data_IF_105791683852
#
_entry.id   IF_105791683852
#
_cell.length_a   1.000
_cell.length_b   1.000
_cell.length_c   1.000
_cell.angle_alpha   90.00
_cell.angle_beta   90.00
_cell.angle_gamma   90.00
#
_symmetry.space_group_name_H-M   'P 1'
#
loop_
_entity.id
_entity.type
_entity.pdbx_description
1 polymer ?
#
# COMPACT_ATOMS: atom_id res chain seq x y z
N UNK A 1 7.98 -3.60 -13.65
CA UNK A 1 9.06 -4.51 -12.42
C UNK A 1 9.14 -3.84 -11.52
N UNK A 2 9.41 -3.93 -10.23
CA UNK A 2 9.49 -3.22 -9.44
C UNK A 2 11.06 -3.97 -8.84
N UNK A 3 12.09 -3.16 -9.19
CA UNK A 3 13.66 -3.72 -8.83
C UNK A 3 14.25 -2.87 -7.59
N UNK A 4 14.37 -4.04 -6.48
CA UNK A 4 14.98 -3.15 -4.77
C UNK A 4 16.22 -4.20 -4.93
N UNK A 5 17.20 -3.21 -4.95
CA UNK A 5 18.43 -3.80 -4.39
C UNK A 5 18.90 -2.50 -3.13
N UNK A 6 19.10 -2.75 -2.00
CA UNK A 6 19.19 -2.13 -0.80
C UNK A 6 19.80 -2.94 0.24
N UNK A 7 20.75 -2.22 1.01
CA UNK A 7 20.91 -2.34 2.60
C UNK A 7 20.74 -1.43 3.45
N UNK A 8 19.81 -1.40 4.22
CA UNK A 8 19.49 -0.65 5.83
C UNK A 8 20.20 -1.37 7.01
N UNK A 9 20.69 -0.35 7.72
CA UNK A 9 21.45 -0.69 9.32
C UNK A 9 19.69 -0.33 10.27
N UNK A 10 19.59 -1.46 10.73
CA UNK A 10 18.15 -1.46 12.05
C UNK A 10 18.20 -1.76 13.18
N UNK A 11 18.92 -0.97 13.59
CA UNK A 11 19.97 -0.61 15.36
C UNK A 11 21.06 -2.21 15.37
N UNK A 12 20.65 -3.50 15.53
CA UNK A 12 21.98 -4.14 15.68
C UNK A 12 21.49 -5.24 14.37
N UNK A 13 19.92 -4.85 13.24
CA UNK A 13 19.96 -6.17 12.87
C UNK A 13 20.44 -5.02 10.81
N UNK A 14 21.08 -5.86 10.05
CA UNK A 14 20.89 -5.43 8.83
C UNK A 14 20.37 -5.74 7.65
N UNK A 15 19.32 -5.30 7.48
CA UNK A 15 18.40 -5.22 6.04
C UNK A 15 19.14 -5.65 5.12
N UNK A 16 18.91 -6.52 4.07
CA UNK A 16 19.42 -7.01 2.43
C UNK A 16 18.46 -7.71 1.86
N UNK A 17 18.54 -6.75 1.01
CA UNK A 17 17.20 -6.94 -0.37
C UNK A 17 17.79 -6.63 -1.53
N UNK A 18 17.74 -7.62 -2.66
CA UNK A 18 17.52 -7.77 -3.64
C UNK A 18 16.73 -8.61 -4.51
N UNK A 19 15.74 -7.98 -5.22
CA UNK A 19 14.62 -8.15 -5.55
C UNK A 19 14.29 -7.72 -7.05
N UNK A 20 13.47 -8.92 -7.46
CA UNK A 20 13.06 -8.43 -8.40
C UNK A 20 11.57 -8.71 -8.65
N UNK A 21 10.56 -7.98 -8.68
CA UNK A 21 9.19 -7.95 -8.36
C UNK A 21 8.07 -7.53 -9.89
N UNK A 22 7.59 -8.57 -10.10
CA UNK A 22 6.55 -8.36 -11.08
C UNK A 22 6.01 -6.86 -10.73
N UNK A 23 5.10 -6.22 -11.37
CA UNK A 23 4.34 -5.24 -11.96
C UNK A 23 3.00 -5.36 -12.03
N UNK A 24 2.16 -6.99 -11.54
CA UNK A 24 1.08 -7.62 -12.35
C UNK A 24 0.50 -8.12 -10.42
N UNK A 25 -0.63 -8.59 -10.43
CA UNK A 25 -0.94 -9.16 -9.76
C UNK A 25 -0.80 -8.66 -7.67
N UNK A 26 -0.85 -9.63 -7.54
CA UNK A 26 -0.43 -9.64 -5.63
C UNK A 26 0.77 -10.53 -5.15
N UNK A 27 1.37 -9.82 -4.74
CA UNK A 27 2.75 -10.44 -4.75
C UNK A 27 3.05 -10.30 -3.07
N UNK A 28 3.20 -11.20 -2.34
CA UNK A 28 3.40 -11.61 -1.16
C UNK A 28 4.57 -11.63 -0.61
N UNK A 29 5.25 -11.11 0.56
CA UNK A 29 6.04 -11.46 1.01
C UNK A 29 6.23 -11.75 2.45
N UNK A 30 6.69 -13.34 2.49
CA UNK A 30 6.53 -14.06 3.71
C UNK A 30 7.78 -13.77 4.54
N UNK A 31 7.81 -13.94 5.74
CA UNK A 31 8.87 -13.95 6.97
C UNK A 31 8.38 -13.55 8.07
N UNK A 32 9.09 -13.89 8.99
CA UNK A 32 9.30 -14.53 10.74
C UNK A 32 8.60 -12.43 11.35
N UNK A 33 8.30 -12.39 12.24
CA UNK A 33 8.11 -11.30 12.84
C UNK A 33 9.40 -10.93 12.43
N UNK A 34 9.64 -9.51 12.38
CA UNK A 34 10.94 -8.93 12.79
C UNK A 34 11.72 -8.99 11.49
N UNK A 35 11.47 -9.59 10.73
CA UNK A 35 12.06 -10.56 9.60
C UNK A 35 12.43 -8.70 8.95
N UNK A 36 12.52 -7.63 8.95
CA UNK A 36 12.21 -6.35 8.23
C UNK A 36 10.94 -6.32 6.55
N UNK A 37 10.09 -6.83 6.82
CA UNK A 37 8.93 -6.38 5.71
C UNK A 37 8.54 -5.12 5.76
N UNK A 38 8.00 -4.86 7.04
CA UNK A 38 7.75 -3.71 7.23
C UNK A 38 8.83 -2.19 6.54
N UNK A 39 9.81 -3.18 7.57
CA UNK A 39 11.29 -1.77 6.64
C UNK A 39 11.25 -2.10 5.14
N UNK A 40 11.52 -2.84 4.46
CA UNK A 40 11.29 -3.23 3.46
C UNK A 40 10.61 -2.03 2.35
N UNK A 41 9.44 -2.43 2.74
CA UNK A 41 7.77 -1.53 2.61
C UNK A 41 8.14 -0.12 2.46
N UNK A 42 8.42 0.11 3.58
CA UNK A 42 8.65 1.62 3.87
C UNK A 42 10.02 2.21 3.74
N UNK A 43 10.62 1.30 2.47
CA UNK A 43 11.55 1.80 1.86
C UNK A 43 11.29 1.93 0.17
N UNK A 44 10.47 1.44 -0.06
CA UNK A 44 9.92 1.41 -1.13
C UNK A 44 9.26 2.77 -0.78
N UNK A 45 8.45 2.84 -0.39
CA UNK A 45 7.51 4.53 0.00
C UNK A 45 7.89 5.47 0.09
N UNK A 46 9.54 5.21 0.38
CA UNK A 46 10.23 6.29 0.97
C UNK A 46 9.80 6.66 2.46
N UNK A 47 9.07 6.05 3.37
CA UNK A 47 9.07 6.21 4.68
C UNK A 47 10.37 6.33 5.44
N UNK A 48 11.26 6.05 5.13
CA UNK A 48 12.43 5.65 5.79
C UNK A 48 13.73 5.14 4.54
N UNK A 49 14.95 6.29 4.35
CA UNK A 49 15.78 5.77 3.32
C UNK A 49 16.91 4.69 3.25
N UNK A 50 17.36 3.85 1.91
CA UNK A 50 18.00 2.97 2.84
C UNK A 50 19.66 3.77 3.11
N UNK A 51 21.09 2.63 3.57
CA UNK A 51 22.00 3.13 3.38
C UNK A 51 22.87 3.02 2.56
N UNK A 52 22.07 2.09 1.20
CA UNK A 52 23.08 2.01 0.44
C UNK A 52 22.22 1.32 -0.73
N UNK A 53 22.33 1.17 -2.30
CA UNK A 53 21.84 0.77 -3.31
C UNK A 53 20.77 1.66 -4.00
N UNK A 54 19.67 1.11 -4.69
CA UNK A 54 18.68 1.52 -4.92
C UNK A 54 17.56 1.15 -5.33
N UNK A 55 15.88 1.71 -5.59
CA UNK A 55 14.83 1.24 -5.96
C UNK A 55 14.14 1.62 -6.88
N UNK A 56 14.00 0.70 -8.53
CA UNK A 56 13.26 1.30 -9.63
C UNK A 56 11.85 0.71 -9.40
N UNK A 57 11.37 1.54 -9.88
CA UNK A 57 9.90 1.01 -10.55
C UNK A 57 9.81 0.93 -11.67
N UNK A 58 9.58 0.30 -12.67
CA UNK A 58 9.75 0.06 -14.17
C UNK A 58 11.39 1.36 -14.33
N UNK A 59 11.06 1.96 -15.29
CA UNK A 59 11.96 2.64 -15.82
C UNK A 59 11.98 4.37 -14.70
N UNK A 60 11.76 4.49 -13.47
CA UNK A 60 11.55 5.38 -12.76
C UNK A 60 12.41 4.65 -11.13
N UNK A 61 13.55 5.69 -11.00
CA UNK A 61 14.25 5.59 -9.94
C UNK A 61 13.57 6.50 -8.90
N UNK A 62 12.96 5.56 -7.68
CA UNK A 62 12.64 5.71 -6.55
C UNK A 62 14.05 6.83 -5.86
N UNK A 63 14.48 5.88 -5.92
CA UNK A 63 16.35 6.16 -4.76
C UNK A 63 17.24 5.66 -5.50
N UNK A 64 18.20 6.70 -5.61
CA UNK A 64 19.54 5.49 -5.64
C UNK A 64 20.92 6.57 -4.66
N UNK A 65 21.08 5.73 -4.25
CA UNK A 65 21.89 6.25 -2.73
C UNK A 65 23.04 7.13 -3.54
N UNK A 66 23.61 6.07 -4.32
CA UNK A 66 25.17 6.41 -5.15
C UNK A 66 25.55 7.78 -6.04
N UNK A 67 23.88 7.89 -6.55
CA UNK A 67 23.88 8.84 -7.49
C UNK A 67 23.11 10.51 -6.68
N UNK A 68 23.06 10.01 -5.21
CA UNK A 68 21.87 11.66 -4.71
C UNK A 68 20.61 11.11 -4.95
N UNK A 69 20.10 10.35 -5.38
CA UNK A 69 18.89 10.73 -6.04
C UNK A 69 17.82 9.95 -4.94
N UNK A 70 16.67 11.05 -4.30
CA UNK A 70 15.94 10.23 -3.79
C UNK A 70 14.45 11.45 -3.98
N UNK A 71 13.37 10.33 -4.84
CA UNK A 71 12.00 10.86 -5.27
C UNK A 71 10.91 11.21 -3.98
N UNK A 72 11.13 12.35 -3.45
CA UNK A 72 9.93 12.73 -2.49
C UNK A 72 8.13 11.87 -2.54
N UNK A 73 8.35 11.02 -1.47
CA UNK A 73 6.93 10.58 -1.08
C UNK A 73 5.74 11.01 -2.12
N UNK A 74 5.57 11.81 -2.04
CA UNK A 74 4.19 12.37 -2.94
C UNK A 74 4.19 12.53 -4.52
N UNK A 75 5.63 12.00 -4.56
CA UNK A 75 5.66 12.23 -6.49
C UNK A 75 6.43 10.58 -6.33
N UNK A 76 6.38 9.75 -5.75
CA UNK A 76 6.35 8.20 -5.73
C UNK A 76 5.11 7.37 -6.28
N UNK A 77 3.99 7.91 -6.06
CA UNK A 77 2.76 7.49 -6.83
C UNK A 77 2.46 6.24 -6.41
N UNK A 78 3.01 5.86 -4.89
CA UNK A 78 2.45 4.83 -4.14
C UNK A 78 0.96 4.79 -3.46
N UNK A 79 0.34 3.77 -3.38
CA UNK A 79 -0.41 3.30 -2.64
C UNK A 79 -0.04 3.06 -1.04
N UNK A 80 -0.99 3.35 0.08
CA UNK A 80 -0.04 2.72 1.26
C UNK A 80 -1.25 2.46 2.00
N UNK A 81 -1.52 1.54 2.63
CA UNK A 81 -2.13 0.56 3.41
C UNK A 81 -1.52 0.24 4.64
N UNK A 82 -1.06 0.97 5.69
CA UNK A 82 -1.08 0.53 7.17
C UNK A 82 -1.77 -1.14 7.53
N UNK A 83 -1.18 -1.60 8.74
CA UNK A 83 -1.43 -2.32 9.44
C UNK A 83 -2.68 -2.23 10.14
N UNK A 84 -2.69 -1.12 10.59
CA UNK A 84 -3.69 -0.17 11.15
C UNK A 84 -3.86 0.16 10.38
N UNK A 85 -5.73 0.90 9.85
CA UNK A 85 -6.16 1.88 8.86
C UNK A 85 -5.95 2.85 9.02
N UNK A 86 -5.22 3.37 9.89
CA UNK A 86 -5.10 5.02 10.01
C UNK A 86 -6.05 6.33 9.66
N UNK A 87 -7.81 5.18 9.93
CA UNK A 87 -8.26 6.74 9.20
C UNK A 87 -8.30 7.71 9.90
N UNK A 88 -8.43 9.10 9.11
CA UNK A 88 -8.92 9.96 9.90
C UNK A 88 -9.86 10.16 11.20
N UNK A 89 -10.24 9.84 12.44
CA UNK A 89 -11.60 10.04 12.91
C UNK A 89 -12.18 11.21 13.13
N UNK A 90 -11.66 12.39 12.74
CA UNK A 90 -12.81 13.45 12.31
C UNK A 90 -13.73 13.29 10.93
N UNK A 91 -13.05 12.98 9.90
CA UNK A 91 -14.03 12.95 8.65
C UNK A 91 -14.47 11.67 8.87
N UNK A 92 -16.15 11.80 8.25
CA UNK A 92 -16.70 10.09 7.81
C UNK A 92 -15.77 9.70 6.58
N UNK A 93 -16.09 8.49 6.31
CA UNK A 93 -15.72 7.77 4.84
C UNK A 93 -15.19 8.41 3.94
N UNK A 94 -16.56 9.42 3.64
CA UNK A 94 -16.00 10.01 2.08
C UNK A 94 -15.18 11.20 1.99
N UNK A 95 -15.24 12.11 3.54
CA UNK A 95 -13.74 12.96 3.89
C UNK A 95 -12.53 11.86 3.65
N UNK A 96 -12.20 10.54 4.65
CA UNK A 96 -11.62 10.06 4.37
C UNK A 96 -10.88 9.57 2.44
N UNK A 97 -11.75 8.87 1.98
CA UNK A 97 -11.54 8.76 0.76
C UNK A 97 -11.23 10.32 -0.24
N UNK A 98 -11.86 11.06 0.04
CA UNK A 98 -11.30 12.68 -0.70
C UNK A 98 -10.08 12.49 -0.14
N UNK A 99 -9.98 12.62 1.10
CA UNK A 99 -8.18 12.87 1.52
C UNK A 99 -7.35 13.11 0.14
N UNK A 100 -6.64 12.96 -0.35
CA UNK A 100 -5.58 12.69 -1.01
C UNK A 100 -5.73 12.68 -2.49
N UNK A 101 -7.26 12.86 -2.97
CA UNK A 101 -7.69 12.45 -4.11
C UNK A 101 -7.27 13.82 -5.71
N UNK A 102 -6.75 13.77 -6.19
CA UNK A 102 -5.94 14.20 -7.14
C UNK A 102 -6.36 13.77 -8.74
N UNK A 103 -7.39 14.82 -9.02
CA UNK A 103 -7.79 14.48 -10.71
C UNK A 103 -8.58 13.52 -11.02
N UNK A 104 -9.35 12.86 -9.84
CA UNK A 104 -10.20 11.82 -10.00
C UNK A 104 -11.17 11.78 -10.46
N UNK A 105 -12.09 11.38 -11.93
CA UNK A 105 -13.26 11.60 -11.60
C UNK A 105 -14.70 11.28 -11.01
N UNK A 106 -15.37 11.47 -11.46
CA UNK A 106 -17.00 11.09 -10.47
C UNK A 106 -16.92 9.73 -10.54
N UNK A 107 -16.87 9.48 -12.03
CA UNK A 107 -16.91 8.03 -12.53
C UNK A 107 -16.57 7.23 -11.78
N UNK A 108 -14.89 7.37 -11.51
CA UNK A 108 -13.53 6.43 -10.98
C UNK A 108 -14.17 6.49 -9.60
N UNK A 109 -14.30 7.70 -8.85
CA UNK A 109 -14.62 7.30 -7.70
C UNK A 109 -15.78 6.61 -6.98
N UNK A 110 -16.76 7.14 -7.85
CA UNK A 110 -18.06 6.01 -7.27
C UNK A 110 -18.12 4.73 -8.23
N UNK A 111 -17.19 4.18 -8.92
CA UNK A 111 -16.47 2.77 -9.36
C UNK A 111 -15.48 2.59 -8.37
N UNK A 112 -14.43 2.90 -7.80
CA UNK A 112 -14.34 2.30 -6.97
C UNK A 112 -14.81 1.94 -5.45
N UNK A 113 -16.08 3.38 -4.49
CA UNK A 113 -16.57 2.62 -4.41
C UNK A 113 -17.73 1.82 -4.31
N UNK A 114 -18.01 1.03 -5.42
CA UNK A 114 -19.06 0.34 -5.78
C UNK A 114 -18.10 -0.76 -5.84
N UNK A 115 -17.08 -0.91 -6.53
CA UNK A 115 -15.97 -2.28 -6.44
C UNK A 115 -15.75 -2.53 -5.26
N UNK A 116 -15.29 -1.80 -3.88
CA UNK A 116 -14.57 -2.07 -2.45
C UNK A 116 -16.29 -2.19 -1.74
N UNK A 117 -17.14 -2.13 -2.09
CA UNK A 117 -19.01 -2.53 -1.46
C UNK A 117 -18.73 -1.31 0.14
N UNK A 118 -18.40 -0.16 -0.17
CA UNK A 118 -18.43 0.61 0.88
C UNK A 118 -19.29 1.83 0.77
N UNK A 119 -20.16 1.96 -0.26
CA UNK A 119 -21.31 2.86 -0.52
C UNK A 119 -21.71 3.28 0.59
N UNK A 120 -22.72 2.22 1.54
CA UNK A 120 -23.24 2.27 2.54
C UNK A 120 -22.68 3.18 3.63
N UNK A 121 -21.21 3.25 3.36
CA UNK A 121 -20.50 3.47 4.63
C UNK A 121 -20.18 5.39 5.02
N UNK A 122 -20.48 5.79 2.90
CA UNK A 122 -19.53 7.38 3.31
C UNK A 122 -20.14 8.21 4.39
N UNK A 123 -21.05 8.11 4.93
CA UNK A 123 -21.79 8.73 5.99
C UNK A 123 -21.13 8.69 7.17
N UNK A 124 -20.55 7.42 7.72
CA UNK A 124 -20.07 6.57 8.85
C UNK A 124 -19.02 7.32 9.36
N UNK A 125 -18.71 7.49 10.24
CA UNK A 125 -16.98 7.62 10.86
C UNK A 125 -16.40 6.19 11.18
N UNK A 126 -15.34 6.53 11.15
CA UNK A 126 -14.43 5.35 11.77
C UNK A 126 -14.57 4.64 12.89
N UNK A 127 -14.95 4.92 14.04
CA UNK A 127 -15.26 4.42 15.25
C UNK A 127 -16.82 3.21 15.37
N UNK A 128 -17.08 3.68 13.92
CA UNK A 128 -18.50 3.26 14.20
C UNK A 128 -18.29 1.98 13.14
N UNK A 129 -17.07 1.62 12.24
CA UNK A 129 -15.75 0.39 11.32
C UNK A 129 -16.37 -0.67 11.91
N UNK A 130 -16.53 -1.55 11.29
CA UNK A 130 -15.48 -3.45 11.74
C UNK A 130 -14.23 -2.68 11.01
N UNK A 131 -12.80 -3.67 11.42
CA UNK A 131 -11.74 -4.15 11.09
C UNK A 131 -12.02 -4.16 9.45
N UNK A 132 -12.69 -4.58 9.09
CA UNK A 132 -12.90 -5.08 7.34
C UNK A 132 -13.34 -3.88 6.81
N UNK A 133 -14.25 -3.19 7.40
CA UNK A 133 -14.80 -1.98 6.68
C UNK A 133 -14.18 -1.16 7.13
N UNK A 134 -13.28 -0.82 7.82
CA UNK A 134 -11.93 0.14 8.13
C UNK A 134 -10.88 -0.61 6.97
N UNK A 135 -11.23 -1.47 6.94
CA UNK A 135 -9.58 -2.02 5.52
C UNK A 135 -9.96 -1.40 4.15
N UNK A 136 -10.94 -1.80 4.06
CA UNK A 136 -11.35 -1.11 2.59
C UNK A 136 -11.84 -0.01 2.41
N UNK A 137 -11.91 1.03 3.44
CA UNK A 137 -12.17 2.52 2.90
C UNK A 137 -10.45 2.74 2.74
N UNK A 138 -9.47 2.55 3.79
CA UNK A 138 -8.22 2.71 3.48
C UNK A 138 -7.82 2.03 2.16
N UNK A 139 -8.52 1.17 1.73
CA UNK A 139 -7.57 0.44 0.28
C UNK A 139 -8.16 1.81 -0.51
N UNK A 140 -9.58 1.83 -0.52
CA UNK A 140 -10.10 3.26 -1.36
C UNK A 140 -9.64 4.34 -1.37
N UNK A 141 -9.12 5.01 -0.15
CA UNK A 141 -8.21 6.02 0.06
C UNK A 141 -6.93 6.23 -0.59
N UNK A 142 -6.51 4.58 -0.64
CA UNK A 142 -5.37 4.60 -1.26
C UNK A 142 -5.28 4.43 -2.88
N UNK A 143 -6.56 3.97 -3.07
CA UNK A 143 -6.65 3.48 -5.11
C UNK A 143 -6.87 5.08 -5.49
N UNK A 144 -7.26 5.92 -4.63
CA UNK A 144 -8.21 7.56 -5.03
C UNK A 144 -7.08 8.37 -5.17
N UNK A 145 -5.94 8.07 -4.96
CA UNK A 145 -4.65 8.69 -5.11
C UNK A 145 -3.75 8.57 -6.34
N UNK A 146 -4.48 7.82 -7.39
CA UNK A 146 -3.91 7.15 -8.42
C UNK A 146 -2.74 6.52 -8.66
N UNK A 147 -2.35 5.59 -7.60
CA UNK A 147 -1.08 5.32 -7.48
C UNK A 147 -0.40 4.03 -8.94
N UNK A 148 0.77 4.06 -8.83
CA UNK A 148 1.57 3.21 -10.24
C UNK A 148 1.18 1.53 -9.19
N UNK A 149 1.46 2.02 -7.82
CA UNK A 149 1.15 0.51 -6.70
C UNK A 149 0.65 0.62 -5.59
N UNK A 150 0.27 -0.55 -5.16
CA UNK A 150 -0.23 -0.45 -3.67
C UNK A 150 0.80 -1.31 -3.15
N UNK A 151 0.73 -0.65 -1.70
CA UNK A 151 1.75 -1.49 -0.54
C UNK A 151 1.06 -1.66 0.45
N UNK A 152 0.66 -3.30 1.22
CA UNK A 152 0.02 -3.21 2.43
C UNK A 152 1.25 -3.76 3.26
N UNK A 153 1.30 -3.25 4.93
CA UNK A 153 1.63 -3.60 5.74
C UNK A 153 0.48 -4.81 6.66
N UNK A 154 1.58 -5.79 6.64
CA UNK A 154 0.84 -7.21 7.19
C UNK A 154 -1.11 -6.76 7.26
N UNK A 155 -1.62 -7.07 6.36
CA UNK A 155 -2.72 -7.04 5.72
C UNK A 155 -3.78 -7.99 6.74
N UNK A 156 -2.80 -9.27 6.67
CA UNK A 156 -3.15 -10.61 7.20
C UNK A 156 -3.08 -11.04 8.44
N UNK A 157 -2.08 -10.22 9.42
CA UNK A 157 -1.86 -10.18 10.31
C UNK A 157 -2.54 -10.75 11.35
N UNK A 158 -3.82 -10.13 11.56
CA UNK A 158 -4.95 -10.00 12.73
C UNK A 158 -6.05 -11.18 12.64
N UNK A 159 -5.60 -11.68 11.79
CA UNK A 159 -7.19 -12.38 10.72
C UNK A 159 -6.75 -13.75 11.02
N UNK A 160 -7.93 -14.83 11.53
CA UNK A 160 -7.74 -16.44 11.27
C UNK A 160 -7.83 -16.93 9.73
N UNK A 161 -7.73 -17.99 9.64
CA UNK A 161 -7.52 -18.62 8.50
C UNK A 161 -8.50 -18.52 6.97
N UNK A 162 -10.33 -18.27 7.69
CA UNK A 162 -10.63 -18.27 6.68
C UNK A 162 -11.03 -16.82 6.59
N UNK A 163 -10.80 -15.54 6.95
CA UNK A 163 -10.74 -14.31 6.53
C UNK A 163 -9.24 -14.12 5.97
N UNK A 164 -8.20 -14.70 6.06
CA UNK A 164 -7.06 -14.56 5.22
C UNK A 164 -7.34 -14.78 4.01
N UNK A 165 -8.02 -16.44 3.95
CA UNK A 165 -8.36 -16.47 2.69
C UNK A 165 -9.32 -15.88 1.64
N UNK A 166 -10.93 -15.16 1.90
CA UNK A 166 -11.32 -14.46 1.90
C UNK A 166 -10.53 -12.97 1.47
N UNK A 167 -9.64 -12.38 2.38
CA UNK A 167 -9.17 -11.15 2.19
C UNK A 167 -8.02 -11.62 0.65
N UNK A 168 -7.35 -12.48 0.67
CA UNK A 168 -6.52 -13.12 -0.68
C UNK A 168 -7.46 -13.10 -1.31
N UNK A 169 -8.37 -13.53 -1.78
CA UNK A 169 -9.52 -14.01 -3.19
C UNK A 169 -9.76 -12.39 -2.94
N UNK A 170 -10.33 -11.61 -2.78
CA UNK A 170 -10.84 -10.31 -2.51
C UNK A 170 -9.42 -9.24 -3.18
N UNK A 171 -8.23 -9.45 -2.44
CA UNK A 171 -6.84 -8.79 -3.06
C UNK A 171 -6.86 -9.44 -4.67
N UNK A 172 -6.77 -10.19 -5.00
CA UNK A 172 -6.48 -10.95 -6.38
C UNK A 172 -7.63 -10.58 -7.44
N UNK A 173 -8.93 -10.47 -7.06
CA UNK A 173 -10.19 -9.95 -7.91
C UNK A 173 -9.63 -8.21 -8.05
N UNK A 174 -9.50 -7.78 -6.71
CA UNK A 174 -9.26 -6.20 -7.03
C UNK A 174 -8.23 -5.96 -8.12
N UNK A 175 -6.86 -6.48 -7.79
CA UNK A 175 -5.77 -6.13 -8.34
C UNK A 175 -5.91 -6.30 -9.98
N UNK A 176 -6.91 -7.51 -10.35
CA UNK A 176 -7.33 -7.62 -11.69
C UNK A 176 -8.10 -6.23 -12.18
N UNK A 177 -9.27 -6.01 -11.65
CA UNK A 177 -10.18 -4.93 -11.81
C UNK A 177 -9.54 -3.79 -11.65
N UNK A 178 -8.47 -3.07 -11.32
CA UNK A 178 -7.60 -2.33 -11.04
C UNK A 178 -6.51 -2.18 -12.03
N UNK A 179 -5.93 -2.86 -11.84
CA UNK A 179 -4.76 -2.92 -12.99
C UNK A 179 -3.66 -2.59 -12.19
N UNK A 180 -3.92 -2.28 -10.89
CA UNK A 180 -2.63 -1.84 -10.05
C UNK A 180 -1.58 -3.11 -9.04
N UNK A 181 -0.89 -2.99 -9.49
CA UNK A 181 0.00 -4.10 -8.59
C UNK A 181 0.00 -4.42 -6.89
N UNK A 182 -0.53 -4.67 -6.67
CA UNK A 182 -0.37 -4.99 -4.52
C UNK A 182 0.78 -5.82 -4.12
N UNK A 183 1.78 -5.74 -2.94
CA UNK A 183 2.26 -5.56 -2.44
C UNK A 183 2.27 -5.75 -0.65
N UNK A 184 2.24 -7.15 -0.58
CA UNK A 184 2.18 -7.20 0.99
C UNK A 184 3.38 -8.06 1.21
#
# INVERSE_FOLDING_TARGET
MLHINVQQQLGRLTLRADLQLPTQGVTAIFGLSGSGKTSLINLVSGLTHPDQGFIRLNDRTLVDVENGENLPVHQRKIGYVFQDARLFPHYNVKGNLRYGMKNVSREDFDYIIQLLGIEPLLKRYPLTLSGGEKQRVAIGRALLTDPDILLMDEPLSALDVPRKRELMQYLESLSKEINVPIYM
#
